data_IF_625438536912
#
_entry.id   IF_625438536912
#
_cell.length_a   1.000
_cell.length_b   1.000
_cell.length_c   1.000
_cell.angle_alpha   90.00
_cell.angle_beta   90.00
_cell.angle_gamma   90.00
#
_symmetry.space_group_name_H-M   'P 1'
#
loop_
_entity.id
_entity.type
_entity.pdbx_description
1 polymer ?
#
# COMPACT_ATOMS: atom_id res chain seq x y z
N UNK A 1 -33.63 -6.20 0.64
CA UNK A 1 -33.05 -4.72 0.16
C UNK A 1 -32.55 -5.01 -1.09
N UNK A 2 -33.24 -3.80 -1.75
CA UNK A 2 -32.51 -3.81 -3.10
C UNK A 2 -31.21 -2.91 -3.09
N UNK A 3 -30.68 -2.91 -4.77
CA UNK A 3 -29.72 -2.08 -4.74
C UNK A 3 -29.56 -0.62 -4.53
N UNK A 4 -30.42 -0.06 -4.61
CA UNK A 4 -30.66 1.99 -4.59
C UNK A 4 -31.08 1.45 -2.90
N UNK A 5 -31.67 1.01 -1.71
CA UNK A 5 -31.73 1.03 -0.46
C UNK A 5 -30.16 0.63 -0.20
N UNK A 6 -29.69 -0.32 -0.54
CA UNK A 6 -27.95 -0.44 0.03
C UNK A 6 -27.38 0.48 -0.09
N UNK A 7 -27.17 1.24 -1.40
CA UNK A 7 -26.11 2.68 -1.57
C UNK A 7 -26.47 3.53 -0.21
N UNK A 8 -27.67 3.57 -0.63
CA UNK A 8 -28.63 4.88 0.02
C UNK A 8 -28.14 4.78 1.35
N UNK A 9 -28.06 3.51 2.25
CA UNK A 9 -28.52 3.12 3.49
C UNK A 9 -26.85 3.16 4.04
N UNK A 10 -25.78 2.99 3.41
CA UNK A 10 -24.62 2.10 3.76
C UNK A 10 -23.48 3.41 3.32
N UNK A 11 -23.85 3.63 2.00
CA UNK A 11 -22.73 4.65 1.22
C UNK A 11 -22.75 6.01 1.24
N UNK A 12 -24.19 6.64 1.09
CA UNK A 12 -24.25 7.90 1.17
C UNK A 12 -24.03 8.36 2.29
N UNK A 13 -24.06 7.69 3.25
CA UNK A 13 -24.23 8.02 4.61
C UNK A 13 -22.24 8.35 4.72
N UNK A 14 -22.05 7.88 3.97
CA UNK A 14 -20.29 8.01 4.02
C UNK A 14 -19.53 9.42 3.09
N UNK A 15 -20.38 10.12 2.22
CA UNK A 15 -20.12 11.03 2.18
C UNK A 15 -20.25 12.36 2.73
N UNK A 16 -19.43 13.02 2.88
CA UNK A 16 -18.63 13.99 3.99
C UNK A 16 -19.14 15.22 2.99
N UNK A 17 -19.46 16.46 3.90
CA UNK A 17 -19.94 17.42 3.31
C UNK A 17 -18.47 18.50 2.60
N UNK A 18 -18.18 17.95 1.35
CA UNK A 18 -17.10 18.83 0.93
C UNK A 18 -17.94 20.13 0.49
N UNK A 19 -16.89 21.53 0.24
CA UNK A 19 -17.65 21.96 -0.38
C UNK A 19 -17.05 21.89 -2.17
N UNK A 20 -16.55 21.25 -2.36
CA UNK A 20 -15.66 21.00 -3.99
C UNK A 20 -16.60 19.66 -4.50
N UNK A 21 -17.64 19.19 -3.95
CA UNK A 21 -18.24 18.02 -4.15
C UNK A 21 -19.71 18.58 -4.55
N UNK A 22 -19.99 19.06 -5.91
CA UNK A 22 -21.54 19.64 -6.53
C UNK A 22 -22.49 18.48 -6.34
N UNK A 23 -22.33 17.50 -7.14
CA UNK A 23 -22.93 16.54 -7.21
C UNK A 23 -22.37 15.19 -6.45
N UNK A 24 -22.76 14.07 -5.41
CA UNK A 24 -22.24 13.17 -5.40
C UNK A 24 -22.57 11.68 -5.34
N UNK A 25 -23.05 10.84 -4.44
CA UNK A 25 -23.62 9.89 -4.24
C UNK A 25 -25.37 9.88 -4.46
N UNK A 26 -25.69 9.28 -5.79
CA UNK A 26 -27.09 9.39 -5.58
C UNK A 26 -27.81 9.37 -7.37
N UNK A 27 -26.53 10.12 -7.86
CA UNK A 27 -27.23 10.14 -9.39
C UNK A 27 -26.30 9.65 -10.47
N UNK A 28 -25.91 9.48 -11.35
CA UNK A 28 -25.46 9.15 -12.38
C UNK A 28 -24.33 9.05 -12.87
N UNK A 29 -23.71 10.32 -12.17
CA UNK A 29 -22.12 10.41 -12.16
C UNK A 29 -21.89 11.75 -10.71
N UNK A 30 -20.82 11.32 -10.23
CA UNK A 30 -20.20 12.54 -9.32
C UNK A 30 -19.81 13.68 -9.88
N UNK A 31 -20.03 14.99 -9.79
CA UNK A 31 -19.75 16.23 -10.14
C UNK A 31 -19.13 16.86 -8.99
N UNK A 32 -17.19 17.25 -9.34
CA UNK A 32 -16.73 17.74 -8.28
C UNK A 32 -16.16 19.29 -9.22
N UNK A 33 -15.95 19.68 -8.60
CA UNK A 33 -14.94 20.89 -9.01
C UNK A 33 -13.35 20.84 -9.39
N UNK A 34 -12.76 20.79 -9.85
CA UNK A 34 -11.52 20.20 -9.94
C UNK A 34 -10.34 21.73 -10.06
N UNK A 35 -9.85 22.47 -9.28
CA UNK A 35 -9.03 22.90 -9.30
C UNK A 35 -7.26 22.42 -10.13
N UNK A 36 -7.22 23.22 -11.66
CA UNK A 36 -6.32 22.81 -12.18
C UNK A 36 -4.70 23.43 -12.24
N UNK A 37 -4.69 23.57 -10.92
CA UNK A 37 -3.42 24.44 -10.90
C UNK A 37 -2.46 22.84 -10.63
N UNK A 38 -2.64 21.63 -9.91
CA UNK A 38 -2.18 20.63 -10.06
C UNK A 38 -2.27 19.56 -11.14
N UNK A 39 -1.58 18.67 -11.19
CA UNK A 39 -1.69 17.57 -12.05
C UNK A 39 -2.44 16.72 -11.76
N UNK A 40 -3.55 15.71 -12.20
CA UNK A 40 -4.50 14.85 -11.48
C UNK A 40 -3.50 13.03 -11.43
N UNK A 41 -3.83 12.90 -10.09
CA UNK A 41 -3.33 11.60 -9.55
C UNK A 41 -4.70 10.60 -10.01
N UNK A 42 -4.89 9.50 -10.84
CA UNK A 42 -5.44 8.35 -10.46
C UNK A 42 -4.96 7.13 -10.32
N UNK A 43 -5.34 6.00 -9.27
CA UNK A 43 -5.05 4.74 -9.19
C UNK A 43 -6.10 3.81 -9.23
N UNK A 44 -5.89 2.71 -9.72
CA UNK A 44 -7.39 1.81 -9.41
C UNK A 44 -6.94 0.34 -8.91
N UNK A 45 -7.26 -0.44 -7.78
CA UNK A 45 -6.95 -1.46 -7.65
C UNK A 45 -8.61 -2.42 -7.18
N UNK A 46 -8.00 -4.13 -7.62
CA UNK A 46 -9.12 -4.43 -6.84
C UNK A 46 -8.72 -6.10 -6.49
N UNK A 47 -9.45 -6.23 -5.17
CA UNK A 47 -9.51 -6.80 -4.18
C UNK A 47 -10.41 -8.08 -4.46
N UNK A 48 -9.92 -9.43 -4.71
CA UNK A 48 -10.67 -10.65 -4.77
C UNK A 48 -10.23 -11.87 -3.58
N UNK A 49 -11.79 -11.89 -3.11
CA UNK A 49 -11.63 -13.14 -2.13
C UNK A 49 -11.29 -14.27 -2.60
N UNK A 50 -10.12 -15.16 -1.57
CA UNK A 50 -9.34 -16.27 -1.65
C UNK A 50 -8.24 -15.98 -2.37
N UNK A 51 -8.02 -14.44 -2.96
CA UNK A 51 -7.01 -14.18 -4.09
C UNK A 51 -5.96 -13.28 -3.14
N UNK A 52 -6.39 -12.49 -2.77
CA UNK A 52 -5.87 -11.04 -2.10
C UNK A 52 -6.08 -11.42 -0.76
N UNK A 53 -7.23 -11.75 -0.21
CA UNK A 53 -7.75 -11.76 1.52
C UNK A 53 -7.97 -13.44 1.76
N UNK A 54 -8.27 -13.60 2.63
CA UNK A 54 -8.53 -15.35 2.38
C UNK A 54 -10.72 -14.79 2.77
N UNK A 55 -11.46 -16.25 2.73
CA UNK A 55 -12.00 -16.15 2.95
C UNK A 55 -12.61 -16.30 4.08
N UNK A 56 -14.02 -15.53 4.44
CA UNK A 56 -14.46 -15.20 5.85
C UNK A 56 -13.60 -13.92 6.67
N UNK A 57 -12.38 -13.53 5.89
CA UNK A 57 -11.96 -12.49 6.53
C UNK A 57 -13.17 -11.50 6.73
N UNK A 58 -12.30 -10.47 8.13
CA UNK A 58 -13.47 -9.78 8.52
C UNK A 58 -14.09 -8.37 7.45
N UNK A 59 -15.66 -8.01 7.69
CA UNK A 59 -15.86 -7.57 6.85
C UNK A 59 -15.22 -5.62 6.48
N UNK A 60 -14.81 -5.52 7.82
CA UNK A 60 -14.25 -4.32 8.14
C UNK A 60 -12.94 -3.97 7.68
N UNK A 61 -12.13 -5.12 7.88
CA UNK A 61 -10.48 -5.15 7.17
C UNK A 61 -10.77 -5.60 5.96
N UNK A 62 -11.84 -5.69 5.44
CA UNK A 62 -11.73 -5.95 3.63
C UNK A 62 -12.09 -4.99 3.47
N UNK A 63 -12.57 -3.86 3.59
CA UNK A 63 -12.58 -2.19 3.64
C UNK A 63 -12.37 -1.38 3.81
N UNK A 64 -11.52 -1.42 5.28
CA UNK A 64 -10.05 -0.59 5.22
C UNK A 64 -8.96 -1.55 4.25
N UNK A 65 -8.98 -2.57 4.06
CA UNK A 65 -7.47 -2.77 2.90
C UNK A 65 -7.95 -2.14 1.31
N UNK A 66 -9.11 -2.36 0.80
CA UNK A 66 -9.66 -2.30 -0.35
C UNK A 66 -9.56 -0.37 -0.54
N UNK A 67 -9.77 0.26 0.42
CA UNK A 67 -8.98 1.96 0.20
C UNK A 67 -7.29 1.88 0.65
N UNK A 68 -6.94 1.32 1.47
CA UNK A 68 -5.09 1.49 2.05
C UNK A 68 -4.14 1.01 0.94
N UNK A 69 -4.87 0.10 0.34
CA UNK A 69 -3.95 -0.19 -0.80
C UNK A 69 -3.38 0.74 -2.25
N UNK A 70 -4.77 1.17 -2.58
CA UNK A 70 -4.46 2.42 -3.24
C UNK A 70 -3.91 3.65 -2.89
N UNK A 71 -4.48 3.62 -1.46
CA UNK A 71 -3.39 5.02 -1.01
C UNK A 71 -1.69 4.49 -1.14
N UNK A 72 -1.06 3.32 -0.97
CA UNK A 72 0.09 3.15 -0.69
C UNK A 72 0.60 3.55 -2.58
N UNK A 73 -0.59 3.77 -3.62
CA UNK A 73 0.01 3.74 -4.64
C UNK A 73 0.34 5.68 -5.18
N UNK A 74 -0.68 5.74 -3.93
CA UNK A 74 -0.73 7.76 -4.09
C UNK A 74 0.46 7.65 -3.26
N UNK A 75 0.87 7.61 -2.27
CA UNK A 75 2.15 7.53 -0.97
C UNK A 75 3.42 7.46 -2.18
N UNK A 76 3.31 6.21 -2.67
CA UNK A 76 4.61 6.11 -3.53
C UNK A 76 5.05 7.40 -4.72
N UNK A 77 3.78 8.24 -5.31
CA UNK A 77 3.64 9.16 -6.19
C UNK A 77 4.11 10.23 -5.25
N UNK A 78 3.92 10.35 -4.09
CA UNK A 78 3.77 11.60 -3.54
C UNK A 78 2.85 12.74 -3.46
N UNK A 79 1.54 11.76 -3.88
CA UNK A 79 0.22 12.51 -4.48
C UNK A 79 -0.83 12.13 -3.42
N UNK A 80 -1.97 13.26 -3.33
CA UNK A 80 -2.74 13.38 -1.89
C UNK A 80 -4.09 12.94 -2.90
N UNK A 81 -4.74 12.17 -2.25
CA UNK A 81 -6.15 11.58 -2.50
C UNK A 81 -7.09 12.53 -2.16
N UNK A 82 -8.15 12.69 -3.02
CA UNK A 82 -9.19 13.41 -2.54
C UNK A 82 -10.63 12.73 -2.48
N UNK A 83 -10.87 11.89 -3.99
CA UNK A 83 -12.59 11.23 -4.24
C UNK A 83 -11.97 9.71 -3.95
N UNK A 84 -12.90 9.09 -4.37
CA UNK A 84 -13.06 7.60 -4.12
C UNK A 84 -14.12 7.20 -4.96
N UNK A 85 -14.04 6.26 -5.61
CA UNK A 85 -15.45 5.41 -6.37
C UNK A 85 -15.55 4.02 -5.94
N UNK A 86 -16.26 3.39 -5.82
CA UNK A 86 -16.26 1.77 -5.33
C UNK A 86 -17.42 1.09 -6.04
N UNK A 87 -16.43 -0.16 -7.37
CA UNK A 87 -17.09 -0.86 -7.38
C UNK A 87 -17.15 -2.37 -6.53
N UNK A 88 -18.29 -2.74 -5.83
CA UNK A 88 -18.41 -3.38 -5.40
C UNK A 88 -19.51 -4.71 -5.71
N UNK A 89 -19.03 -5.51 -5.82
CA UNK A 89 -19.63 -7.50 -6.26
C UNK A 89 -19.65 -7.92 -4.70
N UNK A 90 -20.79 -8.76 -4.66
CA UNK A 90 -20.99 -9.28 -3.84
C UNK A 90 -22.30 -10.61 -3.44
N UNK A 91 -21.85 -12.03 -3.40
CA UNK A 91 -22.91 -12.39 -3.30
C UNK A 91 -24.09 -12.15 -2.95
N UNK A 92 -24.27 -11.72 -1.54
CA UNK A 92 -25.69 -11.41 -1.03
C UNK A 92 -25.52 -10.23 -0.15
N UNK A 93 -26.97 -9.15 -0.39
CA UNK A 93 -27.15 -8.32 0.51
C UNK A 93 -27.12 -8.33 2.02
N UNK A 94 -25.81 -8.82 2.68
CA UNK A 94 -25.81 -8.90 4.18
C UNK A 94 -25.91 -8.00 4.85
N UNK A 95 -26.60 -7.48 5.74
CA UNK A 95 -26.88 -6.05 6.14
C UNK A 95 -25.58 -5.51 7.59
N UNK A 96 -25.30 -6.64 8.39
CA UNK A 96 -24.02 -6.88 9.24
C UNK A 96 -22.99 -6.63 8.32
N UNK A 97 -22.59 -7.21 7.30
CA UNK A 97 -21.34 -7.13 6.53
C UNK A 97 -21.16 -6.11 5.70
N UNK A 98 -21.97 -5.61 5.76
CA UNK A 98 -22.47 -4.04 4.58
C UNK A 98 -21.92 -3.03 5.46
N UNK A 99 -22.89 -3.06 6.79
CA UNK A 99 -22.34 -2.14 7.69
C UNK A 99 -20.57 -2.27 8.42
N UNK A 100 -20.28 -3.51 8.53
CA UNK A 100 -19.21 -3.50 9.39
C UNK A 100 -17.91 -3.19 7.50
N UNK A 101 -18.26 -3.90 6.98
CA UNK A 101 -17.51 -2.70 5.23
C UNK A 101 -17.46 -1.66 4.92
N UNK A 102 -18.60 -0.78 4.94
CA UNK A 102 -18.65 0.20 5.25
C UNK A 102 -18.39 1.55 6.22
N UNK A 103 -18.06 0.62 7.39
CA UNK A 103 -17.22 1.08 8.62
C UNK A 103 -15.90 1.37 8.21
N UNK A 104 -15.03 0.16 7.67
CA UNK A 104 -13.55 -0.10 7.55
C UNK A 104 -13.38 0.65 6.79
N UNK A 105 -14.18 0.78 5.44
CA UNK A 105 -13.78 1.56 4.37
C UNK A 105 -13.81 3.35 4.76
N UNK A 106 -14.55 3.56 5.24
CA UNK A 106 -15.18 5.12 5.86
C UNK A 106 -13.61 5.25 6.82
N UNK A 107 -12.90 4.49 7.74
CA UNK A 107 -12.22 4.78 8.29
C UNK A 107 -11.06 5.06 7.74
N UNK A 108 -10.67 4.40 6.72
CA UNK A 108 -9.32 4.80 5.58
C UNK A 108 -9.81 5.98 5.09
N UNK A 109 -11.47 6.10 4.55
CA UNK A 109 -10.97 7.26 3.62
C UNK A 109 -10.87 8.77 4.66
N UNK A 110 -11.22 8.28 6.25
CA UNK A 110 -11.42 9.51 6.43
C UNK A 110 -10.03 10.05 7.40
N UNK A 111 -8.84 9.03 7.88
CA UNK A 111 -7.85 8.95 7.96
C UNK A 111 -6.53 9.48 6.66
N UNK A 112 -6.97 9.47 6.02
CA UNK A 112 -6.83 10.13 4.02
C UNK A 112 -7.02 11.14 3.36
N UNK A 113 -8.36 12.35 4.41
CA UNK A 113 -9.06 12.96 4.03
C UNK A 113 -9.42 12.97 2.67
N UNK A 114 -9.97 11.71 2.11
CA UNK A 114 -10.69 11.29 1.30
C UNK A 114 -12.21 11.19 1.70
N UNK A 115 -12.92 11.35 0.39
CA UNK A 115 -14.18 10.92 0.10
C UNK A 115 -14.57 10.26 -1.25
N UNK A 116 -15.73 9.35 -0.44
CA UNK A 116 -16.63 8.44 -1.36
C UNK A 116 -17.56 9.34 -2.36
N UNK A 117 -17.49 9.21 -3.64
CA UNK A 117 -18.28 10.18 -4.38
C UNK A 117 -19.36 9.84 -5.23
N UNK A 118 -18.79 7.99 -5.75
CA UNK A 118 -19.83 7.36 -6.57
C UNK A 118 -19.14 6.18 -6.48
N UNK A 119 -19.64 5.23 -7.66
CA UNK A 119 -19.69 3.63 -7.80
C UNK A 119 -20.48 2.94 -8.13
N UNK A 120 -20.74 1.47 -7.86
CA UNK A 120 -21.66 1.22 -8.53
C UNK A 120 -21.40 -1.29 -7.53
N UNK A 121 -23.44 -1.33 -7.78
CA UNK A 121 -23.21 -2.71 -6.30
C UNK A 121 -23.86 -3.29 -7.25
N UNK A 122 -22.88 -4.81 -7.49
CA UNK A 122 -23.63 -5.68 -8.36
C UNK A 122 -23.52 -7.21 -7.60
N UNK A 123 -24.34 -7.95 -8.07
CA UNK A 123 -24.33 -9.75 -7.45
C UNK A 123 -23.27 -10.21 -8.05
N UNK A 124 -22.61 -10.97 -7.41
CA UNK A 124 -21.33 -12.23 -7.63
C UNK A 124 -20.69 -12.41 -6.99
N UNK A 125 -19.15 -13.01 -6.95
CA UNK A 125 -18.45 -13.37 -6.00
C UNK A 125 -17.67 -12.16 -5.64
N UNK A 126 -17.21 -12.10 -4.05
CA UNK A 126 -16.88 -11.01 -3.61
C UNK A 126 -15.73 -10.88 -3.96
N UNK A 127 -15.65 -9.26 -4.85
CA UNK A 127 -14.96 -8.40 -5.50
C UNK A 127 -14.90 -6.77 -5.08
N UNK A 128 -14.08 -6.36 -4.79
CA UNK A 128 -13.90 -4.67 -4.09
C UNK A 128 -13.52 -4.46 -5.10
N UNK A 129 -13.07 -3.59 -5.84
CA UNK A 129 -12.42 -2.29 -6.96
C UNK A 129 -12.78 -0.71 -6.19
N UNK A 130 -11.74 -0.21 -5.52
CA UNK A 130 -11.43 1.26 -5.29
C UNK A 130 -10.98 2.06 -6.76
N UNK A 131 -11.17 2.92 -6.90
CA UNK A 131 -10.10 4.12 -7.53
C UNK A 131 -10.31 4.96 -7.10
N UNK A 132 -9.43 5.85 -6.41
CA UNK A 132 -9.04 6.94 -6.04
C UNK A 132 -8.57 7.79 -7.10
N UNK A 133 -9.06 9.37 -6.83
CA UNK A 133 -8.56 10.56 -7.95
C UNK A 133 -8.40 11.57 -6.66
N UNK A 134 -7.13 12.25 -7.03
CA UNK A 134 -6.88 13.18 -6.38
C UNK A 134 -5.17 13.79 -6.99
N UNK A 135 -4.51 14.53 -6.53
CA UNK A 135 -3.65 15.57 -6.94
C UNK A 135 -1.93 15.55 -6.69
N UNK A 136 -1.52 15.82 -7.44
CA UNK A 136 0.02 15.87 -7.49
C UNK A 136 0.57 17.13 -7.53
N UNK A 137 1.42 17.80 -6.17
CA UNK A 137 1.97 19.13 -6.23
C UNK A 137 3.05 19.45 -6.69
N UNK A 138 3.31 19.76 -8.29
CA UNK A 138 4.24 20.11 -8.77
C UNK A 138 5.05 18.22 -9.24
N UNK A 139 5.79 18.19 -9.81
CA UNK A 139 6.50 16.30 -10.11
C UNK A 139 6.09 15.91 -9.53
N UNK A 140 5.81 14.44 -9.81
CA UNK A 140 5.40 13.51 -8.71
C UNK A 140 6.83 12.31 -8.49
N UNK A 141 6.91 11.71 -7.75
CA UNK A 141 7.70 10.73 -7.54
C UNK A 141 7.65 9.45 -8.71
N UNK A 142 8.46 9.16 -9.17
CA UNK A 142 7.76 8.13 -10.61
C UNK A 142 9.06 6.41 -10.18
N UNK A 143 8.49 5.44 -10.57
CA UNK A 143 9.61 4.32 -10.70
C UNK A 143 10.89 4.72 -11.71
N UNK A 144 10.87 5.36 -12.33
CA UNK A 144 12.45 5.97 -13.28
C UNK A 144 13.04 7.68 -12.59
N UNK A 145 14.36 7.22 -12.37
CA UNK A 145 14.78 8.91 -11.82
C UNK A 145 15.85 8.32 -11.11
N UNK A 146 16.00 6.80 -10.61
CA UNK A 146 17.38 6.17 -9.82
C UNK A 146 18.37 6.54 -10.37
N UNK A 147 19.77 7.26 -10.01
CA UNK A 147 21.11 7.38 -9.73
C UNK A 147 21.87 6.73 -9.19
N UNK A 148 23.29 6.46 -9.77
CA UNK A 148 24.11 5.26 -9.02
C UNK A 148 24.35 6.25 -8.05
N UNK A 149 25.00 5.74 -6.84
CA UNK A 149 25.27 6.33 -6.07
C UNK A 149 24.40 6.82 -4.70
N UNK A 150 22.73 6.49 -5.46
CA UNK A 150 21.47 6.89 -4.31
C UNK A 150 21.36 5.82 -3.25
N UNK A 151 21.16 6.16 -2.04
CA UNK A 151 20.87 5.41 -0.87
C UNK A 151 19.58 4.60 -1.32
N UNK A 152 19.22 3.39 -0.91
CA UNK A 152 18.04 3.01 -1.14
C UNK A 152 17.57 2.91 0.71
N UNK A 153 16.29 3.71 0.88
CA UNK A 153 15.58 3.53 2.06
C UNK A 153 14.28 2.63 1.94
N UNK A 154 14.04 1.75 3.09
CA UNK A 154 12.37 1.57 3.21
C UNK A 154 11.87 2.12 4.25
N UNK A 155 10.50 2.10 4.29
CA UNK A 155 9.68 2.89 5.16
C UNK A 155 9.01 1.17 6.51
N UNK A 156 9.38 1.55 7.51
CA UNK A 156 8.60 0.94 8.42
C UNK A 156 9.50 -0.45 8.90
N UNK A 157 8.98 -1.69 8.85
CA UNK A 157 8.81 -2.81 8.50
C UNK A 157 8.77 -3.76 7.39
N UNK A 158 9.08 -4.89 7.09
CA UNK A 158 8.81 -6.08 6.03
C UNK A 158 8.34 -7.50 6.50
N UNK A 159 7.86 -7.57 5.87
CA UNK A 159 7.65 -9.80 6.21
C UNK A 159 6.30 -9.63 6.87
N UNK A 160 6.09 -8.80 7.72
CA UNK A 160 4.81 -8.44 9.10
C UNK A 160 3.39 -8.71 8.03
N UNK A 161 3.10 -8.38 6.78
CA UNK A 161 2.34 -8.95 6.00
C UNK A 161 1.85 -10.66 5.81
N UNK A 162 2.93 -10.98 5.32
CA UNK A 162 3.10 -11.91 4.77
C UNK A 162 3.07 -13.19 5.97
N UNK A 163 3.59 -12.73 7.30
CA UNK A 163 3.77 -13.85 8.16
C UNK A 163 1.62 -13.72 8.70
N UNK A 164 1.18 -12.73 8.76
CA UNK A 164 -0.37 -12.55 9.22
C UNK A 164 -0.96 -13.03 8.40
N UNK A 165 -1.06 -12.98 7.20
CA UNK A 165 -1.42 -13.94 6.06
C UNK A 165 -1.46 -15.50 6.28
N UNK A 166 -0.15 -16.34 6.56
CA UNK A 166 0.06 -17.14 6.67
C UNK A 166 -0.87 -17.60 7.90
N UNK A 167 -0.39 -17.15 9.34
CA UNK A 167 -1.09 -17.00 10.50
C UNK A 167 -3.20 -17.26 10.37
N UNK A 168 -3.79 -16.12 9.19
CA UNK A 168 -4.50 -16.38 9.08
C UNK A 168 -5.10 -17.78 8.23
N UNK A 169 -4.56 -18.05 7.01
CA UNK A 169 -4.48 -19.57 6.48
C UNK A 169 -4.57 -20.39 7.44
N UNK A 170 -3.78 -20.75 8.79
CA UNK A 170 -3.71 -21.73 9.49
C UNK A 170 -4.77 -21.65 10.07
N UNK A 171 -6.00 -20.78 10.23
CA UNK A 171 -7.72 -21.02 10.51
C UNK A 171 -7.37 -21.56 12.08
N UNK A 172 -6.55 -20.58 13.05
CA UNK A 172 -6.19 -20.60 14.51
C UNK A 172 -6.38 -19.16 15.18
N UNK A 173 -7.08 -19.39 16.17
CA UNK A 173 -6.39 -17.68 16.65
C UNK A 173 -5.33 -17.28 16.94
N UNK A 174 -5.11 -16.14 17.07
CA UNK A 174 -3.83 -15.68 17.52
C UNK A 174 -3.47 -16.10 18.52
N UNK A 175 -2.37 -16.53 19.20
CA UNK A 175 -1.99 -17.07 20.64
C UNK A 175 -1.01 -15.85 21.22
N UNK A 176 -0.99 -15.05 20.92
CA UNK A 176 -0.07 -13.54 21.72
C UNK A 176 -0.33 -12.57 20.98
N UNK A 177 0.36 -11.33 21.39
CA UNK A 177 0.23 -10.02 20.82
C UNK A 177 0.51 -9.58 19.39
N UNK A 178 1.66 -10.10 19.59
CA UNK A 178 2.84 -10.04 18.38
C UNK A 178 1.99 -10.70 16.88
N UNK A 179 1.14 -11.87 16.96
CA UNK A 179 0.60 -12.69 16.37
C UNK A 179 -0.59 -11.62 15.38
N UNK A 180 -1.45 -10.92 16.76
CA UNK A 180 -2.34 -10.06 16.28
C UNK A 180 -1.52 -8.74 15.42
N UNK A 181 -1.20 -8.38 15.89
CA UNK A 181 -0.14 -7.25 15.36
C UNK A 181 0.22 -7.54 14.09
N UNK A 182 1.16 -9.00 13.27
CA UNK A 182 1.26 -9.66 12.27
C UNK A 182 -0.34 -9.63 11.64
N UNK A 183 -1.13 -9.79 12.20
CA UNK A 183 -2.44 -10.14 11.50
C UNK A 183 -2.94 -8.59 11.15
N UNK A 184 -2.93 -7.61 11.65
CA UNK A 184 -3.54 -6.55 12.01
C UNK A 184 -2.71 -5.51 10.67
N UNK A 185 -1.18 -5.62 10.33
CA UNK A 185 -0.44 -5.59 9.55
C UNK A 185 -1.02 -5.59 7.66
N UNK A 186 -1.32 -7.23 7.85
CA UNK A 186 -1.70 -7.69 6.34
C UNK A 186 -3.29 -6.96 6.41
N UNK A 187 -4.10 -7.07 7.38
CA UNK A 187 -5.75 -6.14 7.21
C UNK A 187 -5.63 -4.92 7.43
N UNK A 188 -4.92 -4.36 7.79
CA UNK A 188 -4.57 -3.31 7.90
C UNK A 188 -3.57 -1.99 7.76
N UNK A 189 -3.21 -2.41 6.37
CA UNK A 189 -1.70 -2.22 5.66
C UNK A 189 -1.77 -0.30 6.10
N UNK A 190 -0.71 0.73 6.62
CA UNK A 190 -0.59 1.71 7.03
C UNK A 190 -0.25 2.47 5.70
N UNK A 191 -0.64 3.20 4.45
CA UNK A 191 -0.26 3.62 4.06
C UNK A 191 0.40 5.12 4.12
N UNK A 192 1.60 5.16 3.34
CA UNK A 192 2.76 6.35 3.86
C UNK A 192 2.44 7.63 3.30
N UNK A 193 1.26 8.01 3.11
CA UNK A 193 0.95 9.28 2.48
C UNK A 193 1.83 10.45 2.57
N UNK A 194 1.83 10.53 4.00
CA UNK A 194 2.31 12.01 4.28
C UNK A 194 4.25 11.67 4.23
N UNK A 195 4.79 10.22 4.01
CA UNK A 195 6.14 10.37 4.25
C UNK A 195 5.93 10.74 2.18
N UNK A 196 5.61 9.95 1.46
CA UNK A 196 5.36 10.21 0.10
C UNK A 196 5.40 11.66 0.03
N UNK A 197 4.60 12.58 0.36
CA UNK A 197 4.62 14.02 0.23
C UNK A 197 5.58 14.96 0.30
N UNK A 198 6.27 14.65 1.77
CA UNK A 198 7.97 15.04 2.27
C UNK A 198 8.61 15.09 1.83
N UNK A 199 8.60 13.22 1.10
CA UNK A 199 9.98 13.13 0.53
C UNK A 199 10.03 13.32 -1.06
N UNK A 200 8.96 13.93 -1.57
CA UNK A 200 9.01 14.22 -3.13
C UNK A 200 9.73 14.85 -4.06
N UNK A 201 9.97 16.02 -3.18
CA UNK A 201 11.12 16.83 -3.53
C UNK A 201 12.27 16.25 -3.53
N UNK A 202 12.56 15.45 -2.78
CA UNK A 202 14.23 14.65 -2.55
C UNK A 202 14.17 13.74 -2.96
N UNK A 203 13.29 12.70 -3.41
CA UNK A 203 13.97 11.37 -3.95
C UNK A 203 13.77 11.27 -5.44
N UNK A 204 14.84 10.55 -5.78
CA UNK A 204 15.16 9.99 -7.73
C UNK A 204 13.76 9.10 -7.86
N UNK A 205 13.43 8.24 -7.35
CA UNK A 205 12.63 7.37 -7.63
C UNK A 205 12.09 7.04 -6.49
N UNK A 206 10.47 5.83 -6.61
CA UNK A 206 9.99 5.68 -4.88
C UNK A 206 9.28 4.31 -5.72
N UNK A 207 8.77 3.70 -4.75
CA UNK A 207 7.88 2.79 -5.71
C UNK A 207 6.92 1.97 -3.65
N UNK A 208 5.78 1.90 -4.01
CA UNK A 208 5.71 0.79 -2.83
C UNK A 208 5.91 -0.82 -2.62
N UNK A 209 5.85 -1.54 -1.75
CA UNK A 209 6.42 -2.36 -1.77
C UNK A 209 4.96 -3.82 -1.32
N UNK A 210 4.07 -3.92 -2.68
CA UNK A 210 2.75 -5.09 -2.77
C UNK A 210 3.18 -5.99 -3.48
N UNK A 211 4.67 -6.52 -3.89
CA UNK A 211 4.49 -7.54 -4.56
C UNK A 211 5.57 -8.28 -3.63
N UNK A 212 6.36 -7.24 -3.29
CA UNK A 212 8.04 -7.54 -2.51
C UNK A 212 8.81 -6.80 -2.89
N UNK A 213 9.92 -6.94 -1.57
CA UNK A 213 11.03 -5.84 -1.80
C UNK A 213 11.51 -6.16 -2.88
N UNK A 214 12.10 -7.62 -3.32
CA UNK A 214 12.92 -7.61 -4.80
C UNK A 214 12.42 -7.27 -6.05
N UNK A 215 10.41 -7.78 -6.10
CA UNK A 215 10.34 -7.35 -7.34
C UNK A 215 9.82 -6.14 -7.55
N UNK A 216 9.71 -5.27 -6.22
CA UNK A 216 9.17 -4.27 -6.21
C UNK A 216 10.07 -2.93 -6.93
N UNK A 217 11.68 -3.20 -6.11
CA UNK A 217 12.70 -2.69 -6.58
C UNK A 217 13.60 -2.84 -7.89
N UNK A 218 13.31 -4.17 -8.32
CA UNK A 218 13.46 -4.74 -9.91
C UNK A 218 12.69 -3.42 -10.90
N UNK A 219 11.18 -3.51 -10.48
CA UNK A 219 10.71 -2.36 -11.39
C UNK A 219 11.66 -1.21 -11.45
N UNK A 220 12.04 -0.38 -10.10
CA UNK A 220 12.39 0.85 -10.27
C UNK A 220 13.71 0.99 -11.10
N UNK A 221 14.82 -0.21 -10.75
CA UNK A 221 16.18 -0.43 -11.38
C UNK A 221 15.72 -0.42 -12.71
N UNK A 222 14.88 -1.10 -13.34
CA UNK A 222 14.26 -1.64 -14.74
C UNK A 222 14.08 0.03 -15.35
N UNK A 223 13.21 0.61 -14.77
CA UNK A 223 12.61 2.01 -15.42
C UNK A 223 13.98 2.86 -15.36
N UNK A 224 14.83 2.58 -14.62
CA UNK A 224 16.24 3.21 -14.19
C UNK A 224 17.05 3.18 -15.38
N UNK A 225 17.18 2.06 -15.49
CA UNK A 225 18.46 1.27 -16.02
C UNK A 225 19.27 1.17 -15.16
N UNK A 226 19.17 0.70 -13.97
CA UNK A 226 20.52 0.73 -12.52
C UNK A 226 20.26 -0.60 -12.14
N UNK A 227 21.13 -0.58 -10.90
CA UNK A 227 21.28 -1.87 -10.63
C UNK A 227 21.12 -1.32 -8.98
N UNK A 228 20.50 -2.11 -8.36
CA UNK A 228 20.01 -2.12 -6.51
C UNK A 228 21.06 -3.30 -6.13
N UNK A 229 22.02 -2.81 -4.41
CA UNK A 229 22.79 -3.44 -4.05
C UNK A 229 22.06 -3.17 -2.91
N UNK A 230 21.41 -4.74 -2.27
CA UNK A 230 20.46 -4.71 -1.11
C UNK A 230 21.53 -5.11 0.11
N UNK A 231 21.47 -4.85 1.48
CA UNK A 231 21.96 -5.21 2.35
C UNK A 231 21.23 -6.13 2.98
N UNK A 232 21.37 -7.67 3.12
CA UNK A 232 19.89 -8.22 3.46
C UNK A 232 19.98 -8.48 4.80
N UNK A 233 21.04 -8.27 5.55
CA UNK A 233 21.21 -8.05 6.98
C UNK A 233 20.37 -6.79 7.64
N UNK A 234 20.30 -5.77 6.84
CA UNK A 234 20.23 -4.25 7.25
C UNK A 234 18.54 -4.32 6.84
N UNK A 235 17.64 -5.21 6.33
CA UNK A 235 16.48 -5.17 5.85
C UNK A 235 15.50 -4.92 7.35
N UNK A 236 14.73 -4.02 7.87
CA UNK A 236 14.10 -3.96 8.74
C UNK A 236 13.00 -4.46 9.07
N UNK A 237 12.95 -6.03 10.19
CA UNK A 237 11.98 -6.59 10.44
C UNK A 237 11.68 -6.39 12.07
N UNK A 238 10.07 -6.16 12.21
CA UNK A 238 10.06 -6.22 13.67
C UNK A 238 9.76 -6.90 14.46
N UNK A 239 9.73 -6.85 15.67
CA UNK A 239 9.58 -7.49 16.69
C UNK A 239 9.12 -8.31 16.68
N UNK A 240 7.54 -8.27 16.38
CA UNK A 240 6.62 -9.06 16.21
C UNK A 240 6.89 -10.67 15.04
N UNK A 241 7.51 -10.09 14.23
CA UNK A 241 8.23 -10.89 13.13
C UNK A 241 8.99 -11.90 13.99
N UNK A 242 10.07 -11.33 14.04
CA UNK A 242 11.07 -12.25 15.03
C UNK A 242 10.67 -12.96 15.89
N UNK A 243 9.90 -12.62 16.79
CA UNK A 243 10.00 -13.49 18.18
C UNK A 243 8.69 -14.67 17.52
N UNK A 244 7.80 -14.63 16.15
CA UNK A 244 6.95 -15.46 15.69
C UNK A 244 7.14 -16.52 14.80
N UNK A 245 8.49 -15.91 14.24
CA UNK A 245 8.88 -16.34 12.85
C UNK A 245 10.79 -17.12 12.82
N UNK A 246 10.91 -18.18 12.39
CA UNK A 246 12.06 -18.33 12.58
C UNK A 246 12.94 -17.67 11.54
N UNK A 247 13.83 -16.73 11.97
CA UNK A 247 14.54 -15.94 11.16
C UNK A 247 14.83 -15.97 9.64
N UNK A 248 15.38 -17.02 9.09
CA UNK A 248 15.34 -17.47 7.95
C UNK A 248 14.17 -17.54 7.28
N UNK A 249 13.14 -17.46 7.35
CA UNK A 249 11.97 -17.62 6.98
C UNK A 249 11.28 -15.88 7.26
N UNK A 250 11.62 -15.26 7.90
CA UNK A 250 11.46 -14.14 8.17
C UNK A 250 12.01 -13.14 6.80
N UNK A 251 13.61 -13.26 6.97
CA UNK A 251 13.56 -12.65 5.67
C UNK A 251 13.22 -13.22 4.62
N UNK A 252 12.80 -14.42 4.25
CA UNK A 252 12.17 -14.56 2.91
C UNK A 252 10.78 -14.07 2.89
N UNK A 253 10.30 -13.68 3.79
CA UNK A 253 8.79 -12.86 4.15
C UNK A 253 9.39 -11.02 3.58
N UNK A 254 10.45 -10.66 4.47
CA UNK A 254 10.60 -9.67 4.16
C UNK A 254 10.72 -8.98 2.62
N UNK A 255 11.98 -10.09 2.11
CA UNK A 255 12.20 -9.75 0.69
C UNK A 255 11.14 -10.26 -0.87
N UNK A 256 10.71 -11.10 -0.14
CA UNK A 256 9.10 -11.40 -1.84
C UNK A 256 7.99 -11.57 -0.54
N UNK A 257 7.83 -11.28 0.10
CA UNK A 257 6.18 -11.25 1.36
C UNK A 257 5.60 -10.62 -0.03
N UNK A 258 5.08 -9.55 0.14
CA UNK A 258 4.25 -9.12 -0.60
C UNK A 258 3.35 -8.32 0.60
N UNK A 259 2.62 -7.49 -0.02
CA UNK A 259 1.17 -6.82 0.96
C UNK A 259 1.64 -5.59 2.33
N UNK A 260 3.08 -5.52 2.57
CA UNK A 260 3.58 -4.62 3.35
C UNK A 260 3.32 -3.39 3.47
N UNK A 261 3.13 -2.55 2.07
CA UNK A 261 2.64 -1.24 1.61
C UNK A 261 3.98 -0.40 2.52
N UNK A 262 4.79 -0.56 2.77
CA UNK A 262 5.74 0.51 2.74
C UNK A 262 6.40 1.12 1.47
N UNK A 263 6.68 2.00 1.62
CA UNK A 263 7.79 3.04 0.74
C UNK A 263 9.45 2.50 0.56
N UNK A 264 9.79 2.42 -0.80
CA UNK A 264 10.96 2.03 -0.98
C UNK A 264 11.38 3.14 -1.89
N UNK A 265 12.34 4.00 -1.34
CA UNK A 265 13.08 4.89 -1.77
C UNK A 265 14.50 5.07 -2.54
N UNK A 266 14.69 5.81 -3.68
CA UNK A 266 16.11 5.99 -3.87
C UNK A 266 16.32 7.76 -3.59
N UNK A 267 17.28 7.81 -2.99
CA UNK A 267 17.69 9.05 -2.21
C UNK A 267 18.65 9.83 -2.89
N UNK A 268 19.26 10.70 -2.93
CA UNK A 268 20.99 10.96 -3.22
C UNK A 268 21.11 11.49 -2.12
N UNK A 269 23.01 11.14 -2.04
CA UNK A 269 23.31 11.27 -0.62
C UNK A 269 23.02 12.84 -0.13
N UNK A 270 23.31 13.69 -1.34
CA UNK A 270 23.18 15.31 -0.38
C UNK A 270 21.43 15.56 0.21
N UNK A 271 20.45 14.37 -0.41
CA UNK A 271 19.66 14.58 0.55
C UNK A 271 18.96 13.78 1.66
N UNK A 272 20.33 12.67 1.49
CA UNK A 272 19.94 11.75 2.94
C UNK A 272 19.38 12.71 4.36
N UNK A 273 19.99 13.50 4.98
CA UNK A 273 19.96 13.89 6.04
C UNK A 273 18.38 14.51 5.99
N UNK A 274 18.22 15.35 5.37
CA UNK A 274 16.69 15.89 4.67
C UNK A 274 15.49 14.69 5.16
N UNK A 275 15.80 13.85 4.52
CA UNK A 275 14.84 13.00 4.05
C UNK A 275 14.74 12.09 5.80
N UNK A 276 15.67 11.79 6.21
CA UNK A 276 15.87 11.15 7.38
C UNK A 276 14.82 12.09 8.82
N UNK A 277 15.34 13.42 8.58
CA UNK A 277 14.68 14.39 9.58
C UNK A 277 13.45 14.22 9.11
N UNK A 278 13.00 14.64 8.07
CA UNK A 278 11.31 14.70 7.82
C UNK A 278 10.71 13.38 8.11
N UNK A 279 11.56 12.12 7.92
CA UNK A 279 10.36 11.31 8.29
C UNK A 279 10.44 10.79 10.09
N UNK A 280 11.45 11.37 10.36
CA UNK A 280 11.52 11.71 12.25
C UNK A 280 10.28 12.45 12.61
N UNK A 281 10.15 13.77 11.76
CA UNK A 281 9.30 14.68 12.55
C UNK A 281 7.63 13.97 12.23
N UNK A 282 7.79 12.97 11.28
CA UNK A 282 6.31 12.29 10.95
C UNK A 282 6.22 10.94 11.79
N UNK A 283 7.27 10.55 12.68
CA UNK A 283 7.35 9.36 13.37
C UNK A 283 7.11 8.36 12.68
N UNK A 284 8.01 8.20 11.14
CA UNK A 284 7.66 6.85 10.11
C UNK A 284 9.65 6.84 10.03
N UNK A 285 9.85 5.22 10.72
CA UNK A 285 10.70 4.60 10.47
C UNK A 285 11.58 4.80 8.82
N UNK A 286 12.57 5.10 8.82
CA UNK A 286 13.65 4.98 7.83
C UNK A 286 14.34 4.17 7.92
N UNK A 287 14.84 3.07 6.80
CA UNK A 287 16.02 2.20 7.20
C UNK A 287 17.04 2.28 6.26
N UNK A 288 18.20 2.62 5.90
CA UNK A 288 19.24 2.13 4.82
C UNK A 288 18.81 0.82 4.58
N UNK A 289 18.90 0.39 3.16
CA UNK A 289 18.85 -1.30 2.83
C UNK A 289 20.01 -1.28 1.87
N UNK A 290 20.38 -0.78 1.58
CA UNK A 290 21.75 -0.28 0.18
C UNK A 290 21.82 0.55 -0.68
N UNK A 291 22.08 0.61 -1.59
CA UNK A 291 22.06 1.35 -2.68
C UNK A 291 22.25 1.02 -4.07
N UNK A 292 22.11 2.10 -5.02
CA UNK A 292 22.14 1.65 -6.46
C UNK A 292 23.81 2.33 -6.82
N UNK A 293 23.87 1.42 -7.81
CA UNK A 293 24.90 1.05 -8.68
C UNK A 293 24.57 1.12 -10.24
N UNK A 294 25.94 1.02 -11.02
CA UNK A 294 25.46 1.14 -12.71
C UNK A 294 25.44 -0.39 -12.68
N UNK A 295 24.71 -0.77 -13.71
CA UNK A 295 24.07 -2.36 -14.15
C UNK A 295 22.74 -2.76 -14.09
N UNK A 296 22.17 -3.46 -13.77
CA UNK A 296 20.70 -4.07 -14.01
C UNK A 296 20.72 -5.33 -12.77
N UNK A 297 18.99 -5.46 -12.72
CA UNK A 297 18.66 -5.75 -11.87
C UNK A 297 19.10 -5.55 -10.08
N UNK A 298 18.41 -6.71 -9.17
CA UNK A 298 18.49 -6.33 -7.80
C UNK A 298 19.15 -7.67 -7.29
N UNK A 299 20.44 -7.04 -6.27
CA UNK A 299 21.31 -8.22 -6.04
C UNK A 299 21.24 -7.71 -4.42
N UNK A 300 21.39 -9.06 -3.59
CA UNK A 300 21.66 -9.16 -2.17
C UNK A 300 22.76 -9.69 -2.34
N UNK A 301 23.77 -9.19 -0.72
CA UNK A 301 24.82 -9.06 -0.36
C UNK A 301 24.51 -9.23 1.07
N UNK A 302 25.67 -10.32 1.51
CA UNK A 302 25.94 -10.38 3.39
C UNK A 302 27.15 -10.01 3.78
N UNK A 303 27.10 -9.59 5.13
CA UNK A 303 28.10 -8.87 5.41
C UNK A 303 29.31 -9.15 5.23
N UNK A 304 29.99 -10.33 4.51
CA UNK A 304 30.71 -11.00 3.64
C UNK A 304 31.38 -10.39 2.18
N UNK A 305 30.05 -9.19 2.06
CA UNK A 305 29.88 -8.96 0.64
C UNK A 305 29.62 -9.92 -0.64
N UNK A 306 29.61 -11.22 0.05
CA UNK A 306 28.82 -12.46 -0.93
C UNK A 306 27.28 -12.17 -1.24
N UNK A 307 27.00 -12.73 -2.76
CA UNK A 307 25.92 -12.69 -3.91
C UNK A 307 24.94 -13.82 -2.93
N UNK A 308 23.90 -13.54 -2.12
CA UNK A 308 22.97 -14.37 -1.43
C UNK A 308 22.01 -13.73 -1.87
N UNK A 309 21.91 -13.44 -3.35
CA UNK A 309 20.15 -12.84 -3.71
C UNK A 309 19.09 -14.22 -4.03
N UNK A 310 18.17 -14.10 -3.12
CA UNK A 310 17.02 -15.05 -3.08
C UNK A 310 16.83 -15.50 -4.60
N UNK A 311 16.50 -16.67 -4.90
CA UNK A 311 15.60 -17.22 -5.73
C UNK A 311 14.08 -17.39 -5.34
N UNK A 312 13.88 -15.51 -5.23
CA UNK A 312 12.71 -15.07 -5.13
C UNK A 312 11.19 -14.56 -6.53
N UNK A 313 10.61 -15.45 -6.88
CA UNK A 313 9.51 -14.16 -7.67
C UNK A 313 8.80 -13.62 -6.65
N UNK A 314 8.43 -12.07 -7.06
CA UNK A 314 7.39 -11.48 -6.25
C UNK A 314 5.98 -12.35 -6.47
N UNK A 315 4.62 -11.83 -6.24
CA UNK A 315 3.28 -12.27 -6.00
C UNK A 315 3.41 -12.15 -8.06
N UNK A 316 2.77 -13.19 -8.20
CA UNK A 316 2.60 -13.38 -9.84
C UNK A 316 0.81 -13.58 -9.98
N UNK A 317 0.11 -12.69 -10.74
CA UNK A 317 -1.37 -13.20 -11.00
C UNK A 317 -1.74 -14.08 -11.90
N UNK A 318 -0.78 -14.34 -13.06
CA UNK A 318 -0.71 -15.40 -14.02
C UNK A 318 0.54 -15.91 -14.35
N UNK A 319 0.76 -17.39 -13.67
CA UNK A 319 1.78 -18.09 -14.31
C UNK A 319 1.46 -19.16 -15.10
#
# INVERSE_FOLDING_TARGET
>A
MDEFDLIKRYFQALESARGDVNIGIGDDAAIVAWDSADDMAIAVDTLVEGVHFPAGTAADAVGYKAVAVNLSDFAAMGAMPRYATLALTLPRADADWLQAFANGMNKALVDADTVLVGGDTTRGPLTVTVQLVGQCEGAPMTRAGAEPDDVILVSGSLGDARAGLNLLRGNRFPASDDECELIRRFLRPEARLELGRVCRIHAHAAIDISDGLLADVAHVMAASACRAELEIEALPLSTALVTTVERRRAMQYATAGGDDYELALCVPPTALERVLEEADRIAVPLTSIGRVVVGEGVICRDADGADVTPYAKGYVHFD
#
